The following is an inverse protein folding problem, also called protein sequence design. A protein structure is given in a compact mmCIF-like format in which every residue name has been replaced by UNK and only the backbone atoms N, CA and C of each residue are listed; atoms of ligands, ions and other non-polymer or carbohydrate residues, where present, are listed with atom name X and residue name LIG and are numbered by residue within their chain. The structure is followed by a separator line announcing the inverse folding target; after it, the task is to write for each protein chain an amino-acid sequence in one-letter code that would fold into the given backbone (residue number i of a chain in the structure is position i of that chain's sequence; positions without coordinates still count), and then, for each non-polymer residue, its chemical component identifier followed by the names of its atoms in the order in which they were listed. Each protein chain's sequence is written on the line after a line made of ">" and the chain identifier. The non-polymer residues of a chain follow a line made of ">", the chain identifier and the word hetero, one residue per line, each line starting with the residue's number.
data_IF_257774181302
#
_entry.id   IF_257774181302
#
_cell.length_a   1.000
_cell.length_b   1.000
_cell.length_c   1.000
_cell.angle_alpha   90.00
_cell.angle_beta   90.00
_cell.angle_gamma   90.00
#
_symmetry.space_group_name_H-M   'P 1'
#
loop_
_entity.id
_entity.type
_entity.pdbx_description
1 polymer ?
#
# COMPACT_ATOMS: atom_id res chain seq x y z
N UNK A 1 26.73 -30.14 -0.32
CA UNK A 1 27.91 -29.03 -0.40
C UNK A 1 27.71 -28.35 -1.90
N UNK A 2 27.09 -27.51 -2.19
CA UNK A 2 27.08 -26.21 -3.22
C UNK A 2 26.29 -25.24 -3.05
N UNK A 3 27.13 -23.76 -2.31
CA UNK A 3 27.08 -22.40 -1.98
C UNK A 3 26.22 -22.16 -3.60
N UNK A 4 25.15 -21.19 -2.85
CA UNK A 4 24.24 -20.64 -4.13
C UNK A 4 24.20 -19.55 -3.92
N UNK A 5 24.92 -18.41 -4.66
CA UNK A 5 24.80 -17.14 -4.53
C UNK A 5 23.50 -16.10 -5.09
N UNK A 6 22.78 -15.52 -4.32
CA UNK A 6 21.48 -14.34 -5.54
C UNK A 6 22.46 -13.01 -6.11
N UNK A 7 21.71 -13.23 -6.49
CA UNK A 7 21.86 -12.00 -7.49
C UNK A 7 20.59 -10.77 -8.07
N UNK A 8 20.47 -9.86 -7.69
CA UNK A 8 19.43 -8.59 -8.21
C UNK A 8 20.00 -7.97 -9.29
N UNK A 9 19.68 -7.92 -10.09
CA UNK A 9 20.13 -7.21 -11.78
C UNK A 9 18.77 -6.42 -11.86
N UNK A 10 19.03 -5.07 -12.06
CA UNK A 10 18.30 -4.05 -12.32
C UNK A 10 18.48 -3.68 -14.22
N UNK A 11 17.29 -3.25 -14.40
CA UNK A 11 16.98 -3.00 -15.91
C UNK A 11 17.30 -1.68 -16.03
N UNK A 12 17.59 -0.89 -17.09
CA UNK A 12 18.49 -0.09 -17.08
C UNK A 12 17.76 1.35 -16.91
N UNK A 13 18.77 2.65 -16.51
CA UNK A 13 17.84 4.36 -16.41
C UNK A 13 17.34 4.59 -17.80
N UNK A 14 15.88 5.60 -17.02
CA UNK A 14 15.95 6.52 -17.91
C UNK A 14 15.33 7.52 -17.07
N UNK A 15 15.80 8.56 -16.76
CA UNK A 15 15.46 9.68 -16.55
C UNK A 15 14.34 10.70 -16.93
N UNK A 16 12.99 9.94 -16.68
CA UNK A 16 12.21 11.56 -17.21
C UNK A 16 10.70 10.95 -15.60
N UNK A 17 10.71 12.00 -15.03
CA UNK A 17 9.28 11.89 -14.32
C UNK A 17 8.04 12.12 -15.07
N UNK A 18 7.12 11.34 -15.54
CA UNK A 18 6.23 11.14 -15.47
C UNK A 18 5.17 10.77 -14.32
N UNK A 19 4.10 11.64 -13.98
CA UNK A 19 3.27 11.49 -13.31
C UNK A 19 2.19 9.86 -13.93
N UNK A 20 2.65 8.96 -12.80
CA UNK A 20 1.42 7.60 -13.32
C UNK A 20 2.15 6.49 -13.62
N UNK A 21 4.04 6.58 -13.34
CA UNK A 21 4.64 4.92 -13.15
C UNK A 21 5.08 4.85 -11.85
N UNK A 22 4.31 4.19 -11.05
CA UNK A 22 4.84 3.74 -9.80
C UNK A 22 5.71 2.81 -9.92
N UNK A 23 7.47 2.69 -9.16
CA UNK A 23 8.02 1.62 -9.08
C UNK A 23 7.46 0.36 -8.96
N UNK A 24 7.87 -0.59 -10.18
CA UNK A 24 7.87 -2.07 -10.45
C UNK A 24 8.68 -2.66 -9.33
N UNK A 25 8.53 -3.74 -8.43
CA UNK A 25 9.49 -4.60 -7.88
C UNK A 25 8.94 -5.99 -8.37
N UNK A 26 9.98 -6.57 -8.38
CA UNK A 26 9.80 -8.54 -8.83
C UNK A 26 10.53 -9.54 -7.60
N UNK A 27 9.95 -9.58 -6.94
CA UNK A 27 10.89 -10.79 -5.62
C UNK A 27 10.92 -12.06 -6.15
N UNK A 28 11.72 -12.28 -6.76
CA UNK A 28 12.05 -14.08 -6.80
C UNK A 28 12.48 -14.78 -6.08
N UNK A 29 11.31 -15.31 -6.04
CA UNK A 29 11.55 -17.30 -5.04
C UNK A 29 11.70 -18.16 -5.48
N UNK A 30 11.65 -19.33 -4.86
CA UNK A 30 11.57 -20.31 -5.09
C UNK A 30 10.81 -21.11 -5.25
N UNK A 31 9.14 -20.55 -5.34
CA UNK A 31 8.30 -20.49 -5.74
C UNK A 31 7.59 -20.14 -7.08
N UNK A 32 8.04 -19.07 -7.46
CA UNK A 32 8.09 -18.38 -8.53
C UNK A 32 8.39 -16.38 -8.41
N UNK A 33 7.98 -15.95 -9.16
CA UNK A 33 7.92 -14.55 -9.04
C UNK A 33 6.56 -13.59 -8.18
N UNK A 34 7.15 -13.14 -7.55
CA UNK A 34 5.54 -11.67 -7.48
C UNK A 34 5.92 -10.62 -7.13
N UNK A 35 5.29 -9.98 -8.40
CA UNK A 35 5.58 -8.15 -8.91
C UNK A 35 4.33 -7.56 -7.30
N UNK A 36 5.15 -6.21 -7.12
CA UNK A 36 4.50 -5.61 -6.27
C UNK A 36 5.00 -4.21 -7.26
N UNK A 37 3.96 -3.65 -6.82
CA UNK A 37 3.94 -1.64 -7.45
C UNK A 37 4.12 -1.30 -6.51
N UNK A 38 4.96 0.05 -6.10
CA UNK A 38 5.02 0.52 -5.53
C UNK A 38 4.54 2.07 -4.89
N UNK A 39 3.93 2.82 -4.19
CA UNK A 39 3.15 3.72 -4.37
C UNK A 39 4.01 4.63 -3.64
N UNK A 40 4.88 5.38 -4.40
CA UNK A 40 5.82 6.61 -3.41
C UNK A 40 5.53 7.67 -3.17
N UNK A 41 3.99 8.08 -3.96
CA UNK A 41 2.89 9.74 -3.20
C UNK A 41 2.78 9.22 -2.61
N UNK A 42 2.28 7.99 -1.91
CA UNK A 42 1.08 7.27 -0.50
C UNK A 42 2.60 7.05 0.59
N UNK A 43 3.31 6.41 0.34
CA UNK A 43 4.37 6.61 1.22
C UNK A 43 5.80 6.51 0.90
N UNK A 44 6.54 7.23 0.37
CA UNK A 44 7.51 8.09 0.03
C UNK A 44 9.04 7.02 1.15
N UNK A 45 8.90 7.40 2.00
CA UNK A 45 9.78 6.98 2.75
C UNK A 45 10.41 5.71 3.06
N UNK A 46 8.70 4.68 3.55
CA UNK A 46 8.47 3.45 2.87
C UNK A 46 9.19 2.62 2.09
N UNK A 47 8.86 3.17 0.75
CA UNK A 47 8.82 3.25 -0.43
C UNK A 47 10.82 3.16 -0.77
N UNK A 48 11.11 4.23 -0.47
CA UNK A 48 12.86 4.58 -0.92
C UNK A 48 13.59 3.59 0.34
N UNK A 49 13.04 3.65 1.29
CA UNK A 49 13.80 1.97 2.35
C UNK A 49 13.67 1.15 1.92
N UNK A 50 12.74 0.48 1.16
CA UNK A 50 12.30 -0.84 0.46
C UNK A 50 13.08 -0.94 -0.57
N UNK A 51 13.16 0.39 -1.44
CA UNK A 51 14.16 0.10 -2.77
C UNK A 51 15.53 0.05 -2.61
N UNK A 52 15.85 0.99 -1.91
CA UNK A 52 17.07 1.11 -0.76
C UNK A 52 17.84 -0.01 -0.24
N UNK A 53 17.08 -0.91 0.42
CA UNK A 53 17.27 -1.97 1.19
C UNK A 53 17.25 -3.27 -0.88
N UNK A 54 16.23 -3.06 -0.86
CA UNK A 54 16.48 -4.24 -2.52
C UNK A 54 17.42 -4.09 -3.02
N UNK A 55 18.03 -2.94 -3.04
CA UNK A 55 18.74 -2.32 -4.50
C UNK A 55 20.44 -2.63 -3.88
N UNK A 56 20.35 -2.53 -2.53
CA UNK A 56 21.71 -2.47 -1.52
C UNK A 56 22.33 -1.65 -1.76
N UNK A 57 21.33 0.10 -2.04
CA UNK A 57 21.58 1.21 -1.57
C UNK A 57 22.23 1.59 -0.72
N UNK A 58 21.05 0.71 0.15
CA UNK A 58 21.23 1.54 1.76
C UNK A 58 21.91 0.74 2.45
N UNK A 59 22.42 1.72 3.63
CA UNK A 59 23.22 0.94 4.36
C UNK A 59 22.17 -0.19 5.76
N UNK A 60 22.94 -0.93 6.22
CA UNK A 60 22.30 -1.52 7.37
C UNK A 60 23.00 -2.40 8.13
N UNK A 61 22.95 -2.67 9.15
CA UNK A 61 23.66 -3.32 10.19
C UNK A 61 23.42 -4.58 9.73
N UNK A 62 24.44 -6.00 9.44
CA UNK A 62 24.29 -6.71 9.63
C UNK A 62 24.29 -7.62 11.03
N UNK A 63 23.35 -8.73 11.04
CA UNK A 63 23.09 -9.26 12.47
C UNK A 63 24.09 -10.09 13.27
N UNK A 64 25.11 -10.52 12.89
CA UNK A 64 25.92 -11.00 12.31
C UNK A 64 27.16 -10.95 13.08
N UNK A 65 27.67 -9.38 12.54
CA UNK A 65 28.98 -9.12 12.58
C UNK A 65 28.76 -7.86 13.53
N UNK A 66 27.50 -7.11 13.57
CA UNK A 66 27.19 -5.93 13.94
C UNK A 66 27.75 -4.47 13.08
N UNK A 67 28.34 -4.64 11.90
CA UNK A 67 28.40 -4.01 11.16
C UNK A 67 27.73 -2.96 10.05
N UNK A 68 28.14 -2.14 9.82
CA UNK A 68 27.48 -1.41 8.89
C UNK A 68 28.09 -1.49 7.56
N UNK A 69 26.86 -2.40 6.33
CA UNK A 69 26.85 -2.79 5.22
C UNK A 69 26.31 -2.51 4.02
N UNK A 70 26.69 -1.90 2.92
CA UNK A 70 25.64 -1.60 2.15
C UNK A 70 25.88 -2.75 0.49
N UNK A 71 24.84 -3.71 0.65
CA UNK A 71 24.68 -4.47 -0.33
C UNK A 71 22.81 -4.91 -0.32
N UNK A 72 22.68 -5.77 -1.43
CA UNK A 72 21.19 -6.19 -1.29
C UNK A 72 20.83 -6.70 -0.01
N UNK A 73 20.02 -6.25 0.94
CA UNK A 73 19.32 -7.04 2.49
C UNK A 73 18.24 -8.08 1.93
N UNK A 74 17.36 -8.19 0.92
CA UNK A 74 16.57 -9.06 0.87
C UNK A 74 17.21 -10.20 0.51
N UNK A 75 18.47 -10.58 -0.25
CA UNK A 75 18.22 -11.61 -1.02
C UNK A 75 18.93 -12.72 -0.02
N UNK A 76 18.03 -13.88 -0.40
CA UNK A 76 18.62 -15.67 0.54
C UNK A 76 17.55 -15.19 1.67
N UNK A 77 17.05 -14.20 2.39
CA UNK A 77 16.06 -14.08 3.04
C UNK A 77 15.00 -15.16 2.90
N UNK A 78 14.01 -15.49 4.09
CA UNK A 78 13.35 -16.51 4.30
C UNK A 78 11.68 -15.94 4.19
N UNK A 79 10.43 -16.56 4.10
CA UNK A 79 9.72 -16.42 4.43
C UNK A 79 9.27 -17.07 5.96
N UNK A 80 9.59 -17.38 6.96
CA UNK A 80 9.70 -17.20 8.29
C UNK A 80 8.08 -17.50 8.40
N UNK A 81 7.30 -16.96 8.49
CA UNK A 81 6.07 -17.31 9.22
C UNK A 81 5.15 -17.05 7.62
N UNK A 82 4.35 -18.02 7.62
CA UNK A 82 3.21 -18.52 6.53
C UNK A 82 2.46 -19.23 7.20
N UNK A 83 0.96 -18.10 7.32
CA UNK A 83 -0.30 -18.13 7.46
C UNK A 83 -1.30 -18.51 6.58
N UNK A 84 -2.09 -20.26 6.18
CA UNK A 84 -2.68 -20.02 5.26
C UNK A 84 -4.54 -19.08 5.54
N UNK A 85 -4.70 -18.51 4.33
CA UNK A 85 -5.85 -17.67 4.20
C UNK A 85 -5.75 -16.34 5.29
N UNK A 86 -4.17 -16.02 5.32
CA UNK A 86 -4.22 -14.44 6.32
C UNK A 86 -2.52 -14.20 5.59
N UNK A 87 -1.88 -14.32 5.37
CA UNK A 87 -0.66 -13.65 5.21
C UNK A 87 0.94 -14.54 5.51
N UNK A 88 1.60 -13.97 4.18
CA UNK A 88 3.09 -14.70 4.50
C UNK A 88 4.17 -13.72 4.76
N UNK A 89 4.81 -13.37 5.86
CA UNK A 89 5.63 -12.56 6.22
C UNK A 89 7.56 -12.96 6.32
N UNK A 90 8.21 -11.91 5.58
CA UNK A 90 9.37 -12.01 5.40
C UNK A 90 10.67 -10.96 5.91
N UNK A 91 11.21 -11.08 5.07
CA UNK A 91 12.23 -9.74 4.94
C UNK A 91 13.25 -9.53 7.01
N UNK A 92 13.26 -10.61 7.52
CA UNK A 92 14.14 -11.19 9.19
C UNK A 92 15.51 -11.86 8.32
N UNK A 93 16.43 -10.87 8.86
CA UNK A 93 17.79 -11.70 8.13
C UNK A 93 18.23 -12.86 9.54
N UNK A 94 17.62 -12.86 10.42
CA UNK A 94 17.67 -14.03 11.44
C UNK A 94 16.84 -15.03 11.04
N UNK A 95 15.22 -15.05 10.46
CA UNK A 95 14.87 -15.47 9.91
C UNK A 95 13.75 -16.48 11.22
N UNK A 96 13.73 -15.42 12.33
CA UNK A 96 12.70 -15.96 13.18
C UNK A 96 11.34 -14.80 13.08
N UNK A 97 11.93 -13.64 12.47
CA UNK A 97 11.12 -12.49 12.77
C UNK A 97 11.03 -11.30 13.95
N UNK A 98 12.44 -11.43 14.69
CA UNK A 98 13.12 -10.19 15.33
C UNK A 98 13.89 -9.43 15.42
N UNK A 99 14.55 -9.90 13.70
CA UNK A 99 15.25 -8.83 12.68
C UNK A 99 14.90 -8.22 12.05
N UNK A 100 15.61 -7.14 11.61
CA UNK A 100 15.80 -6.14 10.61
C UNK A 100 17.07 -5.22 10.39
N UNK A 101 16.94 -4.15 9.43
CA UNK A 101 17.70 -3.74 9.15
C UNK A 101 18.77 -2.81 9.49
N UNK A 102 18.44 -2.86 11.63
CA UNK A 102 19.34 -2.40 12.38
C UNK A 102 19.06 -0.89 12.88
N UNK A 103 17.50 -0.22 12.25
CA UNK A 103 17.04 0.87 12.46
C UNK A 103 15.96 0.91 12.44
N UNK A 104 15.06 1.92 12.99
CA UNK A 104 14.00 2.27 12.90
C UNK A 104 13.31 3.32 12.32
N UNK A 105 12.78 4.03 11.59
CA UNK A 105 12.23 4.95 10.95
C UNK A 105 10.57 5.55 11.34
N UNK A 106 10.20 6.61 11.02
CA UNK A 106 8.75 6.82 11.76
C UNK A 106 7.74 6.19 10.68
N UNK A 107 6.79 6.17 10.83
CA UNK A 107 5.28 5.46 10.29
C UNK A 107 4.84 6.39 9.70
N UNK A 108 4.48 6.14 8.35
CA UNK A 108 3.96 6.95 7.21
C UNK A 108 2.35 6.96 7.11
N UNK A 109 1.42 8.01 8.14
CA UNK A 109 -0.32 7.35 8.28
C UNK A 109 -0.64 9.05 7.73
N UNK A 110 -2.18 8.95 7.69
CA UNK A 110 -3.03 9.79 7.65
C UNK A 110 -3.08 10.31 9.05
N UNK A 111 -2.71 11.73 9.13
CA UNK A 111 -3.34 12.37 10.88
C UNK A 111 -4.66 12.96 10.92
N UNK A 112 -5.37 11.82 11.29
CA UNK A 112 -6.61 11.78 12.00
C UNK A 112 -7.40 13.06 12.03
N UNK A 113 -8.71 13.91 12.00
CA UNK A 113 -9.20 14.99 11.89
C UNK A 113 -9.05 16.15 11.13
N UNK A 114 -8.07 15.59 9.98
CA UNK A 114 -7.23 16.69 8.79
C UNK A 114 -7.79 16.48 7.85
N UNK A 115 -8.51 16.13 7.32
CA UNK A 115 -9.03 15.92 5.81
C UNK A 115 -9.95 16.71 6.42
N UNK A 116 -10.53 17.05 5.05
CA UNK A 116 -11.40 18.42 4.42
C UNK A 116 -12.86 17.61 4.34
N UNK A 117 -13.71 18.75 4.61
CA UNK A 117 -15.28 17.88 4.56
C UNK A 117 -15.71 17.77 2.91
N UNK A 118 -15.70 16.25 2.28
CA UNK A 118 -16.52 16.51 1.47
C UNK A 118 -17.86 16.73 1.02
N UNK A 119 -18.00 17.38 0.13
CA UNK A 119 -19.47 18.04 -0.47
C UNK A 119 -19.88 18.16 -1.76
N UNK A 120 -20.85 18.27 -2.00
CA UNK A 120 -21.04 18.28 -3.74
C UNK A 120 -21.35 16.77 -4.62
N UNK A 121 -20.11 16.93 -5.72
CA UNK A 121 -20.05 16.33 -6.52
C UNK A 121 -18.69 15.60 -6.66
N UNK A 122 -18.30 14.40 -7.04
CA UNK A 122 -16.92 14.38 -6.81
C UNK A 122 -16.18 14.81 -7.98
N UNK A 123 -15.41 15.39 -7.56
CA UNK A 123 -14.39 16.70 -8.82
C UNK A 123 -13.53 15.27 -9.42
N UNK A 124 -13.09 14.05 -9.10
CA UNK A 124 -12.20 13.82 -9.86
C UNK A 124 -12.90 12.20 -10.03
N UNK A 125 -12.32 11.32 -10.70
CA UNK A 125 -12.31 9.66 -10.40
C UNK A 125 -11.74 9.44 -9.06
N UNK A 126 -10.49 9.61 -9.03
CA UNK A 126 -9.11 9.60 -7.79
C UNK A 126 -10.36 9.86 -6.52
N UNK A 127 -10.90 10.91 -6.46
CA UNK A 127 -11.89 11.36 -5.41
C UNK A 127 -13.01 10.31 -5.16
N UNK A 128 -13.84 10.16 -6.00
CA UNK A 128 -14.70 8.63 -6.23
C UNK A 128 -14.07 7.56 -5.98
N UNK A 129 -12.94 7.38 -6.16
CA UNK A 129 -12.19 5.78 -5.64
C UNK A 129 -11.55 5.77 -4.19
N UNK A 130 -11.30 7.13 -3.53
CA UNK A 130 -10.81 7.32 -2.53
C UNK A 130 -12.27 7.05 -1.52
N UNK A 131 -13.71 7.81 -1.82
CA UNK A 131 -14.51 7.23 -1.18
C UNK A 131 -14.93 6.23 -1.47
N UNK A 132 -14.60 5.49 -2.95
CA UNK A 132 -15.35 4.19 -2.50
C UNK A 132 -14.49 2.87 -1.65
N UNK A 133 -13.10 3.56 -1.52
CA UNK A 133 -12.01 2.60 -0.83
C UNK A 133 -12.18 3.00 0.76
N UNK A 134 -12.57 4.07 0.82
CA UNK A 134 -12.64 4.41 2.37
C UNK A 134 -14.07 4.54 3.49
N UNK A 135 -15.12 4.64 2.66
CA UNK A 135 -16.36 4.82 3.06
C UNK A 135 -17.26 3.60 2.43
N UNK A 136 -17.43 3.28 1.10
CA UNK A 136 -18.21 2.14 0.41
C UNK A 136 -18.09 1.07 1.25
N UNK A 137 -16.46 0.22 0.98
CA UNK A 137 -16.54 -0.93 1.29
C UNK A 137 -16.05 -1.29 2.78
N UNK A 138 -16.33 -0.17 3.54
CA UNK A 138 -16.54 -0.05 4.85
C UNK A 138 -17.98 -0.16 5.52
N UNK A 139 -18.67 0.60 4.62
CA UNK A 139 -20.10 -0.03 4.82
C UNK A 139 -21.06 -1.31 4.88
N UNK A 140 -20.38 -1.72 3.55
CA UNK A 140 -20.15 -3.10 2.97
C UNK A 140 -20.29 -4.31 4.13
N UNK A 141 -18.76 -3.60 4.66
CA UNK A 141 -18.10 -4.69 5.67
C UNK A 141 -19.04 -4.45 6.94
N UNK A 142 -19.57 -3.29 7.46
CA UNK A 142 -20.29 -3.04 8.44
C UNK A 142 -21.91 -3.10 8.32
N UNK A 143 -22.34 -3.16 7.63
CA UNK A 143 -23.61 -2.91 7.49
C UNK A 143 -24.79 -4.02 6.85
N UNK A 144 -25.48 -4.92 7.90
CA UNK A 144 -26.01 -6.42 7.43
C UNK A 144 -26.88 -5.77 6.42
N UNK A 145 -27.64 -4.68 6.35
CA UNK A 145 -28.67 -4.42 5.12
C UNK A 145 -28.36 -3.01 4.66
N UNK A 146 -27.48 -3.07 3.81
CA UNK A 146 -27.22 -2.17 2.89
C UNK A 146 -28.45 -1.46 2.17
N UNK A 147 -28.90 -0.10 1.84
CA UNK A 147 -29.69 0.13 0.62
C UNK A 147 -29.67 -0.37 -0.16
N UNK A 148 -30.80 -0.68 -0.59
CA UNK A 148 -30.57 -1.19 -2.39
C UNK A 148 -30.44 0.04 -3.55
N UNK A 149 -30.22 0.74 -2.87
CA UNK A 149 -29.61 2.27 -3.93
C UNK A 149 -28.24 1.98 -4.00
N UNK A 150 -27.44 1.77 -2.83
CA UNK A 150 -26.35 2.07 -2.70
C UNK A 150 -25.52 0.33 -3.45
N UNK A 151 -26.99 -0.66 -3.21
CA UNK A 151 -26.05 -1.94 -3.63
C UNK A 151 -25.98 -1.39 -5.77
N UNK A 152 -26.77 -1.21 -6.01
CA UNK A 152 -26.92 -0.90 -7.57
C UNK A 152 -25.76 0.31 -8.39
N UNK A 153 -25.21 0.86 -7.15
CA UNK A 153 -24.50 1.98 -7.56
C UNK A 153 -23.13 0.87 -7.41
N UNK A 154 -23.02 0.13 -5.99
CA UNK A 154 -21.84 -1.00 -6.01
C UNK A 154 -21.89 -1.80 -6.73
N UNK A 155 -22.95 -2.36 -7.67
CA UNK A 155 -22.69 -3.37 -8.37
C UNK A 155 -22.72 -2.62 -9.78
N UNK A 156 -23.21 -1.60 -10.11
CA UNK A 156 -22.68 -0.87 -11.63
C UNK A 156 -21.22 -0.53 -12.04
N UNK A 157 -20.46 -0.30 -10.49
CA UNK A 157 -19.12 0.01 -10.41
C UNK A 157 -18.13 -1.52 -10.85
N UNK A 158 -18.92 -2.51 -10.26
CA UNK A 158 -18.22 -4.02 -10.22
C UNK A 158 -18.31 -4.30 -11.58
N UNK A 159 -19.80 -4.22 -12.64
CA UNK A 159 -19.70 -4.70 -13.36
C UNK A 159 -18.75 -3.49 -14.89
N UNK A 160 -18.92 -2.21 -14.29
CA UNK A 160 -18.00 -1.63 -15.17
C UNK A 160 -16.22 -1.61 -14.79
N UNK A 161 -16.13 -2.37 -13.96
CA UNK A 161 -15.00 -2.42 -13.66
C UNK A 161 -14.02 -0.94 -13.33
N UNK A 162 -14.85 0.17 -12.96
CA UNK A 162 -14.80 1.20 -12.62
C UNK A 162 -15.38 2.30 -11.80
N UNK A 163 -15.32 2.97 -11.00
CA UNK A 163 -16.08 3.76 -10.11
C UNK A 163 -16.84 5.15 -10.58
N UNK A 164 -16.65 5.27 -12.04
CA UNK A 164 -17.07 6.08 -12.64
C UNK A 164 -18.60 6.16 -12.19
N UNK A 165 -19.73 5.06 -11.98
CA UNK A 165 -20.88 4.97 -11.49
C UNK A 165 -21.20 5.80 -10.05
N UNK A 166 -20.31 5.70 -9.04
CA UNK A 166 -20.38 6.20 -8.02
C UNK A 166 -20.43 8.17 -8.46
N UNK A 167 -19.94 8.30 -9.47
CA UNK A 167 -20.36 10.17 -9.65
C UNK A 167 -21.80 10.62 -10.40
N UNK A 168 -22.59 9.80 -10.13
CA UNK A 168 -23.89 9.73 -10.84
C UNK A 168 -24.72 10.32 -9.61
N UNK A 169 -24.03 10.21 -8.37
CA UNK A 169 -24.72 10.78 -7.34
C UNK A 169 -23.82 12.25 -6.36
N UNK A 170 -24.42 12.49 -5.71
CA UNK A 170 -23.64 13.66 -5.03
C UNK A 170 -23.53 13.47 -4.14
N UNK A 171 -22.36 13.71 -3.01
CA UNK A 171 -22.02 13.10 -1.55
C UNK A 171 -22.92 13.10 -0.50
N UNK A 172 -23.82 14.04 -0.52
CA UNK A 172 -24.64 14.04 0.25
C UNK A 172 -25.73 13.34 -0.02
N UNK A 173 -26.03 12.22 -1.42
CA UNK A 173 -26.91 11.58 -1.64
C UNK A 173 -26.61 10.07 -0.61
N UNK A 174 -25.22 9.59 -0.98
CA UNK A 174 -24.49 8.74 -0.17
C UNK A 174 -24.59 8.89 1.44
N UNK A 175 -24.72 10.23 1.46
CA UNK A 175 -24.62 10.60 3.25
C UNK A 175 -26.09 10.08 3.87
N UNK A 176 -26.92 10.54 3.52
CA UNK A 176 -28.89 10.29 3.36
C UNK A 176 -28.98 8.67 3.58
N UNK A 177 -28.29 8.11 2.52
CA UNK A 177 -28.53 6.56 2.15
C UNK A 177 -28.00 5.69 2.67
N UNK A 178 -26.26 6.01 3.56
CA UNK A 178 -25.60 5.41 4.10
C UNK A 178 -26.40 5.51 6.01
N UNK A 179 -27.16 6.74 5.77
CA UNK A 179 -27.79 7.38 7.45
C UNK A 179 -27.15 7.61 8.11
N UNK A 180 -25.83 8.69 7.56
CA UNK A 180 -24.53 9.18 8.38
C UNK A 180 -25.21 10.54 8.92
N UNK A 181 -24.67 10.91 10.22
CA UNK A 181 -25.43 12.33 10.77
C UNK A 181 -23.66 13.10 10.39
N UNK A 182 -22.70 12.32 10.47
CA UNK A 182 -21.40 12.94 10.25
C UNK A 182 -20.38 12.91 9.35
N UNK A 183 -20.01 13.96 7.92
CA UNK A 183 -20.11 14.31 6.97
C UNK A 183 -18.95 13.38 6.15
N UNK A 184 -18.66 13.25 5.72
CA UNK A 184 -17.36 12.42 4.25
C UNK A 184 -16.41 13.54 4.60
N UNK A 185 -15.17 12.78 4.82
CA UNK A 185 -13.60 13.34 4.79
C UNK A 185 -12.89 12.97 3.97
N UNK A 186 -12.05 13.74 3.33
CA UNK A 186 -10.85 13.51 2.36
C UNK A 186 -10.22 12.72 3.60
N UNK A 187 -9.18 11.99 3.45
CA UNK A 187 -7.71 11.04 4.03
C UNK A 187 -7.24 12.75 3.83
N UNK A 188 -7.00 12.41 6.05
CA UNK A 188 -6.17 13.70 6.51
C UNK A 188 -4.56 13.58 5.62
N UNK A 189 -3.94 14.92 6.05
CA UNK A 189 -2.32 15.26 5.91
C UNK A 189 -1.64 13.62 6.30
N UNK A 190 -1.08 13.52 4.91
CA UNK A 190 0.00 12.27 5.89
C UNK A 190 1.25 12.87 6.12
N UNK A 191 1.09 12.29 7.79
CA UNK A 191 1.78 12.90 8.55
C UNK A 191 3.52 11.65 8.79
N UNK A 192 3.84 11.77 8.66
CA UNK A 192 4.89 10.56 9.31
C UNK A 192 5.10 11.27 11.28
N UNK A 193 5.09 10.13 11.64
CA UNK A 193 4.71 10.51 13.25
C UNK A 193 6.20 9.12 13.79
N UNK A 194 6.30 9.38 14.52
CA UNK A 194 7.51 8.05 15.46
C UNK A 194 6.31 8.16 16.84
#
# INVERSE_FOLDING_TARGET
>A
MSCGTLHAQQAGKSNTQSEGEHPVVVISTELGDVQVELWQDIAPKTVDNFIGLASGTKEWQDPNTGEAVTRPFYDGLTFHRVIDDFMIQGGCPVGNGSGGPGYQFEDECYEEGTGETMSGKFESEADALEFWNTYMQLHFQQTAQPDEEIIKVAQACQDANSVKPLMEHPIEWYQEKMGREEPFQTKGKLKARV
#
